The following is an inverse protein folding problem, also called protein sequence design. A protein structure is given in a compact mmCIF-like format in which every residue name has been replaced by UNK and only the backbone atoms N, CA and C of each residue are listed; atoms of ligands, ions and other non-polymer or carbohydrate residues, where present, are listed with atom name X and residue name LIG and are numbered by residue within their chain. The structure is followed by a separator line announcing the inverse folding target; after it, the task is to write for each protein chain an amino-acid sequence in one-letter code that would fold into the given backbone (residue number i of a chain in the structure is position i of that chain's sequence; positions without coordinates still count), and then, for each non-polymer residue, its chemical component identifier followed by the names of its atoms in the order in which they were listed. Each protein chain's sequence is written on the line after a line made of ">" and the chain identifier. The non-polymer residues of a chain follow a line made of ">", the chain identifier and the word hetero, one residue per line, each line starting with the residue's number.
data_IF_262006943331
#
_entry.id   IF_262006943331
#
_cell.length_a   1.000
_cell.length_b   1.000
_cell.length_c   1.000
_cell.angle_alpha   90.00
_cell.angle_beta   90.00
_cell.angle_gamma   90.00
#
_symmetry.space_group_name_H-M   'P 1'
#
loop_
_entity.id
_entity.type
_entity.pdbx_description
1 polymer ?
#
# COMPACT_ATOMS: atom_id res chain seq x y z
N UNK A 1 19.53 7.23 0.73
CA UNK A 1 18.27 6.51 0.69
C UNK A 1 18.47 4.83 -0.26
N UNK A 2 18.68 4.03 1.37
CA UNK A 2 18.98 2.62 0.92
C UNK A 2 17.88 2.21 0.21
N UNK A 3 18.21 1.00 -0.87
CA UNK A 3 17.11 0.58 -1.33
C UNK A 3 16.05 -0.24 -0.62
N UNK A 4 15.01 0.19 -0.62
CA UNK A 4 13.99 -0.86 0.09
C UNK A 4 13.28 -1.89 -1.43
N UNK A 5 12.83 -2.78 -1.12
CA UNK A 5 12.16 -3.45 -2.75
C UNK A 5 10.59 -3.39 -2.68
N UNK A 6 10.45 -2.65 -3.48
CA UNK A 6 9.28 -2.32 -4.23
C UNK A 6 8.82 -3.32 -4.65
N UNK A 7 7.55 -3.82 -4.49
CA UNK A 7 7.29 -4.15 -5.58
C UNK A 7 5.26 -3.78 -5.81
N UNK A 8 5.29 -3.45 -7.33
CA UNK A 8 4.33 -2.53 -8.16
C UNK A 8 3.91 -4.18 -8.71
N UNK A 9 2.02 -4.01 -8.01
CA UNK A 9 1.29 -5.62 -8.84
C UNK A 9 0.55 -4.65 -9.82
N UNK A 10 1.30 -3.55 -10.54
CA UNK A 10 0.40 -3.01 -11.60
C UNK A 10 -0.02 -3.90 -12.72
N UNK A 11 -0.90 -4.38 -13.06
CA UNK A 11 -1.14 -5.32 -14.38
C UNK A 11 -2.09 -6.79 -14.39
N UNK A 12 -2.43 -6.86 -13.10
CA UNK A 12 -3.39 -8.27 -12.85
C UNK A 12 -4.67 -7.82 -12.57
N UNK A 13 -5.70 -7.04 -13.34
CA UNK A 13 -6.56 -7.55 -13.23
C UNK A 13 -7.64 -8.88 -13.31
N UNK A 14 -6.77 -9.43 -14.11
CA UNK A 14 -7.09 -10.54 -14.53
C UNK A 14 -6.88 -11.76 -13.48
N UNK A 15 -5.69 -11.42 -12.29
CA UNK A 15 -5.60 -12.13 -11.06
C UNK A 15 -6.36 -11.44 -9.74
N UNK A 16 -7.54 -12.26 -9.25
CA UNK A 16 -8.18 -11.83 -8.57
C UNK A 16 -7.55 -11.67 -6.88
N UNK A 17 -6.69 -12.29 -6.69
CA UNK A 17 -5.35 -12.41 -5.78
C UNK A 17 -3.98 -12.14 -6.26
N UNK A 18 -3.22 -11.60 -5.04
CA UNK A 18 -1.90 -11.60 -5.00
C UNK A 18 -1.27 -13.22 -4.65
N UNK A 19 -0.26 -14.20 -5.03
CA UNK A 19 0.54 -15.38 -4.83
C UNK A 19 0.67 -14.54 -2.89
N UNK A 20 0.38 -15.57 -2.23
CA UNK A 20 0.46 -15.26 -0.29
C UNK A 20 2.18 -14.48 0.10
N UNK A 21 2.78 -14.97 -0.97
CA UNK A 21 4.38 -14.69 -0.47
C UNK A 21 4.47 -13.12 -1.11
N UNK A 22 4.17 -12.15 -1.16
CA UNK A 22 4.23 -10.70 -1.62
C UNK A 22 3.80 -10.19 -0.74
N UNK A 23 2.55 -10.65 0.50
CA UNK A 23 2.08 -10.02 1.61
C UNK A 23 2.90 -10.80 2.96
N UNK A 24 3.56 -12.00 2.60
CA UNK A 24 4.25 -12.17 4.01
C UNK A 24 5.63 -11.09 4.37
N UNK A 25 5.92 -10.83 3.43
CA UNK A 25 7.61 -10.18 4.04
C UNK A 25 6.85 -8.34 3.54
N UNK A 26 5.78 -7.86 3.69
CA UNK A 26 4.85 -6.57 3.63
C UNK A 26 5.14 -5.55 4.47
N UNK A 27 5.95 -4.86 5.03
CA UNK A 27 5.87 -4.06 6.44
C UNK A 27 4.66 -2.61 6.29
N UNK A 28 4.75 -2.06 4.89
CA UNK A 28 3.64 -1.67 4.40
C UNK A 28 3.04 -1.39 3.60
N UNK A 29 1.11 -0.75 3.09
CA UNK A 29 0.88 -1.44 1.97
C UNK A 29 0.41 0.17 1.64
N UNK A 30 0.48 0.34 -0.16
CA UNK A 30 -0.28 1.59 -0.63
C UNK A 30 -1.35 1.00 -1.25
N UNK A 31 -2.75 0.96 -1.03
CA UNK A 31 -4.03 1.03 -2.21
C UNK A 31 -4.19 1.99 -2.85
N UNK A 32 -3.63 2.09 -4.19
CA UNK A 32 -3.87 3.33 -5.05
C UNK A 32 -5.17 2.78 -5.86
N UNK A 33 -6.17 3.37 -6.20
CA UNK A 33 -7.43 3.56 -6.89
C UNK A 33 -7.11 4.93 -7.97
N UNK A 34 -7.99 4.47 -9.85
CA UNK A 34 -7.69 5.46 -10.35
C UNK A 34 -9.21 6.04 -10.26
N UNK A 35 -9.24 7.37 -10.28
CA UNK A 35 -10.59 8.49 -9.60
C UNK A 35 -11.31 8.39 -11.09
N UNK A 36 -10.65 7.51 -12.46
CA UNK A 36 -11.91 7.63 -13.68
C UNK A 36 -12.56 6.71 -13.66
N UNK A 37 -11.84 5.35 -13.21
CA UNK A 37 -12.46 4.14 -12.60
C UNK A 37 -12.73 3.48 -11.76
N UNK A 38 -14.54 4.17 -11.46
CA UNK A 38 -14.78 3.72 -10.41
C UNK A 38 -15.27 2.29 -9.59
N UNK A 39 -14.38 1.00 -10.65
CA UNK A 39 -14.14 -0.24 -10.47
C UNK A 39 -13.31 -0.49 -9.21
N UNK A 40 -12.12 0.33 -9.65
CA UNK A 40 -10.86 0.26 -8.94
C UNK A 40 -11.44 0.89 -7.67
N UNK A 41 -11.82 1.71 -7.01
CA UNK A 41 -12.04 2.37 -5.87
C UNK A 41 -13.41 1.42 -5.46
N UNK A 42 -14.11 0.43 -5.41
CA UNK A 42 -14.95 -0.53 -4.97
C UNK A 42 -13.77 -1.68 -4.98
N UNK A 43 -13.15 -2.45 -5.52
CA UNK A 43 -12.13 -3.10 -5.24
C UNK A 43 -11.16 -2.67 -4.17
N UNK A 44 -10.98 -1.95 -3.69
CA UNK A 44 -10.38 -1.47 -2.23
C UNK A 44 -10.43 -2.32 -1.05
N UNK A 45 -11.80 -2.72 -1.19
CA UNK A 45 -12.02 -2.90 -0.04
C UNK A 45 -11.66 -4.55 0.46
N UNK A 46 -11.72 -5.33 -0.58
CA UNK A 46 -11.33 -6.69 -1.39
C UNK A 46 -9.99 -6.67 -1.22
N UNK A 47 -9.22 -5.79 -1.51
CA UNK A 47 -7.32 -5.74 -1.12
C UNK A 47 -7.20 -5.74 0.18
N UNK A 48 -8.01 -4.70 0.75
CA UNK A 48 -8.20 -4.67 2.20
C UNK A 48 -8.50 -5.68 3.44
N UNK A 49 -9.44 -6.40 2.70
CA UNK A 49 -9.62 -7.88 3.63
C UNK A 49 -8.37 -8.66 3.25
N UNK A 50 -8.01 -9.08 2.13
CA UNK A 50 -7.04 -9.95 1.66
C UNK A 50 -5.81 -9.54 2.28
N UNK A 51 -5.25 -8.65 2.09
CA UNK A 51 -4.21 -8.47 2.81
C UNK A 51 -4.00 -8.75 4.47
N UNK A 52 -4.76 -7.83 5.10
CA UNK A 52 -5.12 -8.03 6.21
C UNK A 52 -5.57 -9.52 6.74
N UNK A 53 -5.43 -10.79 6.22
CA UNK A 53 -5.30 -12.23 6.29
C UNK A 53 -3.89 -12.08 6.67
N UNK A 54 -3.06 -12.12 5.63
CA UNK A 54 -1.87 -12.55 5.86
C UNK A 54 -0.83 -11.35 6.97
N UNK A 55 -1.42 -9.95 6.73
CA UNK A 55 -0.80 -8.69 7.55
C UNK A 55 -1.72 -7.86 7.94
N UNK A 56 -2.30 -8.56 9.80
CA UNK A 56 -3.22 -7.99 10.00
C UNK A 56 -2.95 -6.72 10.39
N UNK A 57 -1.97 -6.53 10.97
CA UNK A 57 -1.55 -4.70 11.15
C UNK A 57 -0.60 -4.04 10.62
N UNK A 58 -0.28 -4.51 9.85
CA UNK A 58 0.61 -3.37 8.91
C UNK A 58 0.23 -2.02 8.37
N UNK A 59 0.82 -0.87 8.37
CA UNK A 59 0.23 0.33 8.13
C UNK A 59 0.01 0.11 6.81
N UNK A 60 -1.35 0.69 6.62
CA UNK A 60 -1.71 0.97 5.23
C UNK A 60 -2.15 2.54 4.91
N UNK A 61 -2.25 2.67 3.73
CA UNK A 61 -2.45 3.97 3.11
C UNK A 61 -3.33 3.84 1.61
N UNK A 62 -4.13 4.75 1.45
CA UNK A 62 -5.10 5.21 0.08
C UNK A 62 -4.29 6.48 -0.51
N UNK A 63 -4.48 5.94 -1.77
CA UNK A 63 -4.14 7.01 -2.67
C UNK A 63 -5.22 7.16 -3.83
N UNK A 64 -5.76 8.01 -4.23
CA UNK A 64 -6.49 8.55 -5.38
C UNK A 64 -5.50 8.99 -6.54
N UNK A 65 -5.18 8.33 -7.51
CA UNK A 65 -4.47 8.52 -8.85
C UNK A 65 -5.62 9.02 -9.79
N UNK A 66 -4.55 9.71 -10.61
CA UNK A 66 -5.35 10.58 -11.73
C UNK A 66 -5.74 11.66 -11.57
N UNK A 67 -5.75 12.55 -10.72
CA UNK A 67 -6.59 13.60 -10.50
C UNK A 67 -6.41 14.97 -11.73
N UNK A 68 -5.20 14.94 -12.15
CA UNK A 68 -4.70 15.07 -13.06
C UNK A 68 -5.66 15.31 -14.16
N UNK A 69 -6.34 14.38 -14.56
CA UNK A 69 -7.18 14.25 -15.43
C UNK A 69 -8.95 14.97 -15.23
N UNK A 70 -8.94 15.39 -13.55
CA UNK A 70 -10.35 16.30 -13.65
C UNK A 70 -10.02 16.67 -11.91
N UNK A 71 -9.40 17.78 -12.16
CA UNK A 71 -9.31 18.47 -10.92
C UNK A 71 -10.53 18.65 -9.49
N UNK A 72 -11.82 18.82 -10.27
CA UNK A 72 -12.47 18.43 -9.35
C UNK A 72 -12.86 17.74 -8.78
N UNK A 73 -11.69 16.27 -8.55
CA UNK A 73 -12.32 15.22 -8.08
C UNK A 73 -11.55 15.56 -6.81
N UNK A 74 -10.80 16.48 -5.91
CA UNK A 74 -10.25 16.75 -5.03
C UNK A 74 -11.53 17.22 -4.13
N UNK A 75 -12.65 17.31 -4.40
CA UNK A 75 -13.48 18.31 -3.79
C UNK A 75 -14.29 16.55 -3.66
N UNK A 76 -14.32 15.84 -4.21
CA UNK A 76 -15.15 14.98 -4.07
C UNK A 76 -14.82 13.89 -2.33
N UNK A 77 -15.63 13.57 -1.86
CA UNK A 77 -15.49 12.85 -0.38
C UNK A 77 -15.02 11.23 -0.47
N UNK A 78 -13.62 10.50 -0.23
CA UNK A 78 -13.94 9.46 -0.26
C UNK A 78 -13.96 8.77 0.97
N UNK A 79 -15.17 8.11 0.88
CA UNK A 79 -15.52 7.44 2.91
C UNK A 79 -14.35 5.95 3.04
N UNK A 80 -13.74 5.59 2.25
CA UNK A 80 -12.63 4.04 2.21
C UNK A 80 -11.88 4.40 3.07
N UNK A 81 -11.38 5.59 2.98
CA UNK A 81 -9.92 5.86 3.88
C UNK A 81 -10.20 5.90 5.36
N UNK A 82 -11.52 6.45 5.59
CA UNK A 82 -12.06 6.98 6.90
C UNK A 82 -12.58 5.70 7.62
N UNK A 83 -13.30 5.19 6.78
CA UNK A 83 -14.18 3.77 7.26
C UNK A 83 -13.10 3.00 8.51
N UNK A 84 -11.90 3.01 7.13
CA UNK A 84 -10.77 1.76 7.59
C UNK A 84 -9.82 2.53 8.38
N UNK A 85 -9.94 3.56 8.69
CA UNK A 85 -9.19 4.45 9.91
C UNK A 85 -7.68 4.59 9.13
N UNK A 86 -7.43 4.75 7.70
CA UNK A 86 -6.17 4.63 7.02
C UNK A 86 -6.03 6.21 6.47
N UNK A 87 -4.32 6.72 6.10
CA UNK A 87 -4.50 7.90 5.45
C UNK A 87 -4.57 7.93 4.14
N UNK A 88 -5.42 9.19 3.99
CA UNK A 88 -5.41 9.39 2.43
C UNK A 88 -4.86 10.35 1.67
N UNK A 89 -4.27 9.80 0.23
CA UNK A 89 -4.13 11.08 -0.23
C UNK A 89 -4.77 10.80 -1.75
N UNK A 90 -4.71 12.35 -2.38
CA UNK A 90 -4.82 12.75 -3.67
C UNK A 90 -3.12 12.88 -4.76
N UNK A 91 -3.31 11.93 -5.19
CA UNK A 91 -2.06 11.67 -6.36
C UNK A 91 -2.34 12.04 -7.91
N UNK A 92 -0.97 12.86 -8.12
CA UNK A 92 -0.85 11.88 -9.65
C UNK A 92 0.25 11.58 -10.49
N UNK A 93 0.64 10.19 -10.74
CA UNK A 93 1.87 9.71 -11.11
C UNK A 93 2.48 10.39 -12.17
N UNK A 94 1.21 10.70 -13.02
CA UNK A 94 1.45 11.57 -14.21
C UNK A 94 2.42 12.93 -14.16
N UNK A 95 2.02 13.49 -13.28
CA UNK A 95 3.06 14.99 -13.31
C UNK A 95 3.85 15.14 -11.67
N UNK A 96 3.49 13.70 -10.79
CA UNK A 96 4.39 13.60 -9.76
C UNK A 96 3.52 14.30 -8.59
N UNK A 97 2.63 14.80 -8.48
CA UNK A 97 1.61 15.62 -7.59
C UNK A 97 1.01 14.43 -6.17
N UNK A 98 1.97 14.79 -5.19
CA UNK A 98 1.79 14.04 -3.72
C UNK A 98 2.62 12.58 -3.90
N UNK A 99 3.10 12.06 -4.97
CA UNK A 99 3.54 10.73 -4.99
C UNK A 99 4.86 10.59 -4.01
N UNK A 100 5.63 11.64 -4.04
CA UNK A 100 6.94 11.61 -3.11
C UNK A 100 6.08 11.35 -1.66
N UNK A 101 5.32 12.33 -1.40
CA UNK A 101 4.89 12.16 0.07
C UNK A 101 4.17 11.14 0.61
N UNK A 102 3.14 10.48 -0.43
CA UNK A 102 2.71 9.17 -0.22
C UNK A 102 3.88 8.02 0.51
N UNK A 103 4.67 8.02 -0.67
CA UNK A 103 5.92 6.80 -0.20
C UNK A 103 6.70 7.40 0.53
N UNK A 104 7.28 8.44 0.94
CA UNK A 104 7.71 9.04 2.13
C UNK A 104 7.19 8.44 3.27
N UNK A 105 5.96 8.89 3.61
CA UNK A 105 5.12 8.37 4.74
C UNK A 105 4.69 6.80 4.71
N UNK A 106 4.61 6.49 3.92
CA UNK A 106 4.59 4.98 3.91
C UNK A 106 5.63 4.25 3.98
N UNK A 107 6.75 4.52 3.97
CA UNK A 107 8.56 4.02 4.32
C UNK A 107 8.58 4.61 5.70
N UNK A 108 8.22 5.70 6.04
CA UNK A 108 8.56 6.04 7.65
C UNK A 108 7.43 5.19 8.38
N UNK A 109 6.44 4.80 8.45
CA UNK A 109 5.15 3.83 9.02
C UNK A 109 5.88 2.85 8.89
N UNK A 110 6.35 2.13 8.04
CA UNK A 110 6.90 0.34 7.54
C UNK A 110 8.29 0.78 8.76
N UNK A 111 9.25 1.09 8.28
CA UNK A 111 10.47 1.07 9.35
C UNK A 111 10.13 1.70 11.02
N UNK A 112 8.99 2.12 11.02
CA UNK A 112 8.62 2.24 12.57
C UNK A 112 7.74 1.17 13.11
N UNK A 113 6.87 0.64 11.94
CA UNK A 113 6.80 -1.07 12.38
C UNK A 113 7.39 -2.18 12.50
N UNK A 114 8.60 -2.39 12.20
CA UNK A 114 9.31 -3.27 11.69
C UNK A 114 10.54 -2.90 13.18
N UNK A 115 10.46 -1.79 13.76
CA UNK A 115 11.69 -1.44 14.73
C UNK A 115 10.53 -2.26 16.16
N UNK A 116 9.29 -2.24 15.73
CA UNK A 116 8.41 -2.13 17.16
C UNK A 116 7.64 -3.17 17.23
N UNK A 117 8.13 -4.39 15.92
CA UNK A 117 6.79 -5.29 15.85
C UNK A 117 7.17 -6.76 16.32
N UNK A 118 6.03 -7.00 16.79
CA UNK A 118 6.08 -8.25 17.78
C UNK A 118 5.78 -9.38 16.57
N UNK A 119 4.94 -8.95 15.71
CA UNK A 119 4.47 -10.17 14.37
C UNK A 119 5.65 -11.35 14.63
N UNK A 120 4.80 -12.61 14.68
CA UNK A 120 5.94 -14.22 14.70
C UNK A 120 6.32 -14.09 13.26
N UNK A 121 5.80 -13.79 12.75
CA UNK A 121 5.75 -13.82 11.08
C UNK A 121 7.64 -13.15 10.87
N UNK A 122 7.39 -11.77 11.30
CA UNK A 122 8.96 -11.20 11.05
C UNK A 122 9.83 -12.05 11.98
N UNK A 123 9.35 -12.19 13.11
CA UNK A 123 10.48 -12.80 14.15
C UNK A 123 10.78 -13.97 13.42
N UNK A 124 10.18 -15.15 12.98
CA UNK A 124 10.48 -16.55 11.82
C UNK A 124 11.30 -15.98 10.91
N UNK A 125 11.21 -14.81 10.29
CA UNK A 125 11.60 -14.61 8.66
C UNK A 125 13.34 -14.36 9.24
N UNK A 126 12.95 -12.97 10.26
CA UNK A 126 14.39 -12.42 10.22
C UNK A 126 15.94 -14.04 11.13
N UNK A 127 14.53 -15.02 12.05
CA UNK A 127 15.49 -16.49 12.49
C UNK A 127 16.15 -17.06 11.17
N UNK A 128 15.17 -17.36 10.19
CA UNK A 128 15.91 -18.10 8.84
C UNK A 128 16.44 -17.01 8.07
N UNK A 129 17.07 -15.69 8.50
CA UNK A 129 18.05 -14.99 7.82
C UNK A 129 17.59 -14.74 6.24
N UNK A 130 16.22 -14.74 5.96
CA UNK A 130 15.63 -14.42 4.74
C UNK A 130 15.40 -13.27 4.61
N UNK A 131 14.98 -12.29 5.40
CA UNK A 131 14.99 -11.14 5.04
C UNK A 131 16.20 -10.18 5.98
N UNK A 132 16.72 -9.46 5.04
CA UNK A 132 18.41 -9.04 5.68
C UNK A 132 17.66 -7.43 6.47
N UNK A 133 18.13 -7.45 7.76
CA UNK A 133 17.46 -6.33 8.58
C UNK A 133 17.50 -4.66 8.34
N UNK A 134 17.89 -4.53 7.28
CA UNK A 134 18.43 -3.31 6.52
C UNK A 134 17.16 -3.03 5.28
N UNK A 135 16.51 -4.23 5.05
CA UNK A 135 15.43 -3.80 3.45
C UNK A 135 14.14 -3.91 4.20
N UNK A 136 13.25 -3.30 3.94
CA UNK A 136 11.95 -3.09 3.94
C UNK A 136 10.75 -3.34 3.02
N UNK A 137 9.67 -3.76 2.51
CA UNK A 137 8.83 -4.19 1.83
C UNK A 137 7.77 -3.28 1.67
N UNK A 138 7.41 -2.61 0.99
CA UNK A 138 6.01 -1.78 0.27
C UNK A 138 5.68 -2.56 -0.86
N UNK A 139 4.73 -2.96 -0.85
CA UNK A 139 3.10 -3.27 -1.60
C UNK A 139 2.63 -2.14 -1.79
N UNK A 140 3.24 -1.65 -3.36
CA UNK A 140 2.04 -0.69 -3.71
C UNK A 140 0.95 -1.21 -4.41
N UNK A 141 -0.50 -1.52 -4.84
CA UNK A 141 -1.20 -2.13 -5.73
C UNK A 141 -2.27 -1.49 -6.29
N UNK A 142 -1.80 -1.34 -7.75
CA UNK A 142 -2.50 -0.30 -8.49
C UNK A 142 -3.75 -0.85 -8.92
N UNK A 143 -5.14 -0.50 -8.45
CA UNK A 143 -6.42 -1.01 -8.74
C UNK A 143 -7.07 -0.88 -10.40
#
# INVERSE_FOLDING_TARGET
>A
MKPGDFWDTAGQERFQSMHPSYYHQAHACVLVFDVTRKITYKNLNNWLLELRKYRPEIPCFCAANKIDTDTEVTNKAFNFAKKNNIPFYFVSAANGTNVVRVFTDAIRAAVAYKENSADPLDQIMEELEVCPRHLFQLIVRYI
#
